data_IF_807279007196
#
_entry.id   IF_807279007196
#
_cell.length_a   1.000
_cell.length_b   1.000
_cell.length_c   1.000
_cell.angle_alpha   90.00
_cell.angle_beta   90.00
_cell.angle_gamma   90.00
#
_symmetry.space_group_name_H-M   'P 1'
#
loop_
_entity.id
_entity.type
_entity.pdbx_description
1 polymer ?
#
# COMPACT_ATOMS: atom_id res chain seq x y z
N UNK A 1 21.97 -0.29 -13.06
CA UNK A 1 23.12 -0.92 -13.78
C UNK A 1 23.36 -1.88 -13.48
N UNK A 2 23.95 -2.99 -14.44
CA UNK A 2 24.40 -3.94 -14.62
C UNK A 2 25.48 -4.55 -13.38
N UNK A 3 26.35 -3.52 -13.39
CA UNK A 3 27.69 -3.69 -12.14
C UNK A 3 27.46 -3.30 -11.40
N UNK A 4 25.91 -2.78 -10.30
CA UNK A 4 25.80 -2.25 -9.45
C UNK A 4 26.49 -3.43 -8.29
N UNK A 5 27.18 -3.02 -7.53
CA UNK A 5 27.64 -3.94 -6.24
C UNK A 5 26.75 -4.25 -4.88
N UNK A 6 26.07 -2.84 -4.80
CA UNK A 6 24.99 -2.52 -3.80
C UNK A 6 24.13 -1.35 -4.50
N UNK A 7 23.05 -1.78 -3.64
CA UNK A 7 21.86 -0.44 -4.35
C UNK A 7 21.39 -0.01 -2.50
N UNK A 8 20.94 1.11 -2.59
CA UNK A 8 20.29 2.00 -1.46
C UNK A 8 19.27 3.16 -1.73
N UNK A 9 17.97 2.70 -0.83
CA UNK A 9 16.70 3.58 -1.48
C UNK A 9 16.32 4.34 0.16
N UNK A 10 16.79 5.41 -0.37
CA UNK A 10 16.42 6.87 0.94
C UNK A 10 14.68 7.19 1.30
N UNK A 11 14.39 7.90 2.22
CA UNK A 11 13.32 7.84 2.74
C UNK A 11 12.48 8.59 1.78
N UNK A 12 12.83 8.99 1.10
CA UNK A 12 12.58 10.01 -0.10
C UNK A 12 11.93 9.50 -1.26
N UNK A 13 12.37 8.02 -1.35
CA UNK A 13 12.33 6.98 -2.53
C UNK A 13 13.56 7.04 -3.67
N UNK A 14 14.72 8.27 -3.45
CA UNK A 14 15.99 8.07 -4.22
C UNK A 14 16.28 6.55 -4.35
N UNK A 15 16.97 6.09 -5.43
CA UNK A 15 17.74 5.19 -5.38
C UNK A 15 19.32 4.94 -5.86
N UNK A 16 19.93 5.03 -5.17
CA UNK A 16 21.41 4.91 -5.72
C UNK A 16 22.20 3.25 -5.78
N UNK A 17 22.58 3.40 -6.43
CA UNK A 17 23.81 2.02 -6.98
C UNK A 17 25.49 2.86 -6.82
N UNK A 18 26.46 1.56 -5.81
CA UNK A 18 27.48 1.73 -5.79
C UNK A 18 27.63 0.86 -7.06
N UNK A 19 28.81 1.71 -7.82
CA UNK A 19 29.35 0.77 -8.42
C UNK A 19 31.42 0.06 -8.19
N UNK A 20 32.20 -0.30 -8.98
CA UNK A 20 33.29 -0.97 -8.66
C UNK A 20 34.39 -0.54 -7.97
N UNK A 21 33.93 1.12 -8.33
CA UNK A 21 35.31 2.46 -8.44
C UNK A 21 34.94 2.64 -6.93
N UNK A 22 33.88 2.03 -5.99
CA UNK A 22 33.32 2.46 -5.07
C UNK A 22 32.53 4.34 -4.99
N UNK A 23 32.08 4.30 -6.36
CA UNK A 23 31.41 5.81 -6.49
C UNK A 23 29.37 5.37 -6.32
N UNK A 24 28.96 6.09 -5.42
CA UNK A 24 27.41 6.20 -5.38
C UNK A 24 26.78 6.97 -6.35
N UNK A 25 25.60 6.46 -7.27
CA UNK A 25 25.23 7.33 -8.24
C UNK A 25 23.79 6.97 -7.94
N UNK A 26 23.33 8.34 -8.03
CA UNK A 26 21.49 8.15 -8.59
C UNK A 26 21.05 7.72 -9.86
N UNK A 27 20.21 6.65 -9.44
CA UNK A 27 19.85 5.73 -10.51
C UNK A 27 18.59 5.67 -10.93
N UNK A 28 17.61 6.36 -10.34
CA UNK A 28 16.21 6.64 -10.11
C UNK A 28 15.30 6.94 -8.94
N UNK A 29 14.35 7.09 -9.23
CA UNK A 29 13.63 7.44 -7.60
C UNK A 29 12.19 6.55 -7.76
N UNK A 30 11.60 5.84 -6.73
CA UNK A 30 10.55 5.49 -6.23
C UNK A 30 8.94 6.33 -6.13
N UNK A 31 8.44 7.47 -6.92
CA UNK A 31 7.39 7.28 -7.04
C UNK A 31 6.07 7.11 -5.47
N UNK A 32 5.13 7.85 -5.52
CA UNK A 32 4.10 7.72 -4.38
C UNK A 32 3.24 8.22 -4.83
N UNK A 33 1.83 8.04 -5.33
CA UNK A 33 1.02 8.23 -6.14
C UNK A 33 0.13 7.98 -4.79
N UNK A 34 -0.98 9.64 -4.67
CA UNK A 34 -2.10 9.87 -3.35
C UNK A 34 -3.34 9.81 -4.45
N UNK A 35 -4.34 9.57 -3.99
CA UNK A 35 -5.43 9.96 -4.45
C UNK A 35 -6.34 10.64 -3.68
N UNK A 36 -7.50 11.03 -4.36
CA UNK A 36 -8.53 11.86 -3.14
C UNK A 36 -9.34 10.69 -2.28
N UNK A 37 -9.87 9.61 -3.16
CA UNK A 37 -10.46 8.65 -2.28
C UNK A 37 -10.02 7.44 -3.04
N UNK A 38 -9.51 6.47 -1.87
CA UNK A 38 -8.78 5.07 -2.11
C UNK A 38 -10.48 4.17 -2.44
N UNK A 39 -11.34 4.47 -1.87
CA UNK A 39 -12.39 3.37 -1.40
C UNK A 39 -12.66 3.18 -3.70
N UNK A 40 -12.48 4.16 -4.03
CA UNK A 40 -13.15 4.62 -5.56
C UNK A 40 -12.05 3.63 -6.71
N UNK A 41 -10.43 3.58 -5.63
CA UNK A 41 -9.61 2.42 -6.80
C UNK A 41 -10.14 1.16 -7.06
N UNK A 42 -9.89 0.28 -8.15
CA UNK A 42 -10.54 -0.92 -8.88
C UNK A 42 -9.38 -1.87 -8.33
N UNK A 43 -10.06 -2.89 -7.86
CA UNK A 43 -8.91 -4.15 -7.27
C UNK A 43 -8.75 -4.59 -8.85
N UNK A 44 -7.44 -5.15 -9.02
CA UNK A 44 -6.90 -5.48 -10.01
C UNK A 44 -5.65 -6.69 -9.56
N UNK A 45 -6.33 -7.35 -9.14
CA UNK A 45 -5.18 -8.85 -8.03
C UNK A 45 -5.04 -8.68 -6.57
N UNK A 46 -4.40 -9.37 -5.99
CA UNK A 46 -4.71 -9.60 -4.68
C UNK A 46 -4.04 -8.08 -3.79
N UNK A 47 -3.27 -7.63 -4.68
CA UNK A 47 -2.70 -6.24 -3.41
C UNK A 47 -2.39 -5.14 -4.98
N UNK A 48 -2.72 -5.19 -5.55
CA UNK A 48 -2.80 -4.30 -7.11
C UNK A 48 -3.76 -3.81 -7.31
N UNK A 49 -4.17 -1.81 -7.39
CA UNK A 49 -5.42 -1.22 -7.74
C UNK A 49 -5.14 -0.63 -9.00
N UNK A 50 -5.87 -0.37 -9.70
CA UNK A 50 -5.88 0.46 -10.87
C UNK A 50 -7.08 1.84 -10.46
N UNK A 51 -6.30 3.04 -10.88
CA UNK A 51 -6.89 4.27 -10.82
C UNK A 51 -8.43 4.19 -11.48
N UNK A 52 -9.46 5.20 -10.92
CA UNK A 52 -10.60 5.06 -11.88
C UNK A 52 -10.98 6.88 -11.56
N UNK A 53 -12.21 7.06 -12.35
CA UNK A 53 -12.60 8.28 -12.40
C UNK A 53 -13.07 8.32 -11.10
N UNK A 54 -13.79 7.70 -10.04
CA UNK A 54 -14.22 7.82 -8.47
C UNK A 54 -13.28 7.56 -7.58
N UNK A 55 -12.25 6.94 -7.79
CA UNK A 55 -10.69 7.95 -7.22
C UNK A 55 -10.73 9.03 -7.44
N UNK A 56 -10.60 10.11 -8.79
CA UNK A 56 -10.12 10.77 -9.10
C UNK A 56 -8.90 10.90 -9.32
N UNK A 57 -8.26 12.22 -9.88
CA UNK A 57 -6.68 12.04 -10.34
C UNK A 57 -5.59 11.92 -9.50
N UNK A 58 -4.23 11.45 -9.71
CA UNK A 58 -2.97 11.39 -9.07
C UNK A 58 -2.76 12.82 -8.16
N UNK A 59 -2.92 12.96 -6.95
CA UNK A 59 -2.50 14.24 -6.25
C UNK A 59 -1.06 14.50 -6.37
N UNK A 60 -0.94 15.46 -6.60
CA UNK A 60 1.01 15.87 -6.23
C UNK A 60 1.07 15.50 -4.89
N UNK A 61 2.36 14.76 -4.57
CA UNK A 61 2.94 14.77 -3.14
C UNK A 61 2.59 15.87 -2.08
N UNK A 62 2.03 15.81 -1.04
CA UNK A 62 1.85 16.66 -0.34
C UNK A 62 2.86 17.43 0.62
N UNK A 63 2.85 18.38 0.69
CA UNK A 63 4.14 19.19 1.72
C UNK A 63 3.80 18.56 3.01
N UNK A 64 2.60 18.06 3.38
CA UNK A 64 2.60 17.58 4.76
C UNK A 64 3.03 16.15 5.10
N UNK A 65 2.46 15.62 4.24
CA UNK A 65 2.68 13.92 3.89
C UNK A 65 4.08 13.62 3.81
N UNK A 66 4.39 12.89 4.44
CA UNK A 66 5.61 12.24 4.43
C UNK A 66 5.27 11.10 4.63
N UNK A 67 5.70 11.11 2.96
CA UNK A 67 5.33 9.31 2.45
C UNK A 67 7.22 8.99 2.29
N UNK A 68 7.20 8.17 3.10
CA UNK A 68 8.77 7.70 3.27
C UNK A 68 8.75 6.26 3.08
N UNK A 69 9.36 6.00 2.36
CA UNK A 69 10.42 4.78 1.98
C UNK A 69 10.94 3.45 2.79
N UNK A 70 11.20 3.10 3.48
CA UNK A 70 11.63 2.11 4.76
C UNK A 70 12.60 0.64 3.79
N UNK A 71 13.81 0.97 3.33
CA UNK A 71 14.44 -0.15 2.84
C UNK A 71 14.63 -1.23 4.20
N UNK A 72 14.57 -2.54 3.88
CA UNK A 72 14.55 -3.66 4.52
C UNK A 72 13.36 -3.98 5.15
N UNK A 73 12.48 -3.29 5.05
CA UNK A 73 10.96 -3.37 5.98
C UNK A 73 9.73 -3.32 5.00
N UNK A 74 8.87 -4.51 5.30
CA UNK A 74 7.70 -5.11 4.47
C UNK A 74 6.53 -4.49 5.34
N UNK A 75 5.45 -4.06 4.85
CA UNK A 75 4.55 -3.69 5.42
C UNK A 75 3.30 -4.90 6.08
N UNK A 76 2.70 -4.90 7.25
CA UNK A 76 2.03 -6.01 7.56
C UNK A 76 0.28 -5.26 7.35
N UNK A 77 -0.32 -6.67 6.87
CA UNK A 77 -2.08 -6.79 7.35
C UNK A 77 -2.64 -5.69 8.53
N UNK A 78 -3.37 -4.31 8.26
CA UNK A 78 -4.30 -4.02 9.29
C UNK A 78 -5.26 -5.04 9.60
N UNK A 79 -5.51 -6.73 9.04
CA UNK A 79 -6.73 -7.07 9.88
C UNK A 79 -5.90 -7.57 10.89
N UNK A 80 -6.67 -7.83 12.16
CA UNK A 80 -6.52 -8.65 13.21
C UNK A 80 -7.53 -9.16 13.29
N UNK A 81 -7.23 -10.79 13.49
CA UNK A 81 -7.56 -12.04 13.22
C UNK A 81 -9.07 -12.60 14.25
N UNK A 82 -8.74 -11.85 15.64
CA UNK A 82 -9.67 -12.12 16.69
C UNK A 82 -11.12 -11.18 16.38
N UNK A 83 -10.26 -9.80 16.21
CA UNK A 83 -11.78 -8.90 15.77
C UNK A 83 -12.69 -9.40 14.16
N UNK A 84 -11.95 -10.12 13.27
CA UNK A 84 -12.66 -10.29 12.05
C UNK A 84 -13.60 -11.32 12.67
N UNK A 85 -13.27 -12.57 13.18
CA UNK A 85 -13.90 -13.90 13.85
C UNK A 85 -14.96 -13.43 15.12
N UNK A 86 -15.18 -12.83 15.63
CA UNK A 86 -16.18 -11.76 17.07
C UNK A 86 -17.16 -11.10 16.25
N UNK A 87 -17.04 -10.28 14.59
CA UNK A 87 -17.47 -10.00 13.62
C UNK A 87 -18.27 -10.86 12.55
N UNK A 88 -17.86 -11.91 12.31
CA UNK A 88 -18.44 -13.14 11.90
C UNK A 88 -19.85 -13.55 12.62
N UNK A 89 -19.04 -14.01 13.89
CA UNK A 89 -19.45 -14.64 14.99
C UNK A 89 -21.36 -13.78 14.95
N UNK A 90 -20.96 -12.37 15.61
CA UNK A 90 -21.62 -11.21 15.48
C UNK A 90 -22.96 -11.28 13.99
N UNK A 91 -22.62 -11.24 13.00
CA UNK A 91 -23.14 -11.39 12.04
C UNK A 91 -24.42 -12.89 12.16
N UNK A 92 -23.75 -13.96 11.88
CA UNK A 92 -24.16 -15.26 11.97
C UNK A 92 -25.39 -14.78 12.52
N UNK A 93 -25.20 -14.85 14.43
CA UNK A 93 -25.71 -14.65 15.45
C UNK A 93 -27.34 -13.73 15.31
N UNK A 94 -27.04 -12.77 14.22
CA UNK A 94 -28.26 -11.28 13.39
C UNK A 94 -28.98 -12.27 12.51
N UNK A 95 -28.27 -12.87 11.29
CA UNK A 95 -29.21 -13.33 10.42
C UNK A 95 -29.90 -14.76 10.86
N UNK A 96 -29.76 -15.40 11.98
CA UNK A 96 -30.37 -16.37 12.51
C UNK A 96 -31.70 -15.71 12.80
N UNK A 97 -31.68 -14.98 14.19
CA UNK A 97 -32.30 -14.20 14.40
C UNK A 97 -33.82 -13.43 13.75
N UNK A 98 -33.39 -13.07 12.56
CA UNK A 98 -33.67 -12.63 11.26
C UNK A 98 -34.60 -13.45 10.12
N UNK A 99 -33.83 -14.43 10.57
CA UNK A 99 -34.55 -15.92 10.03
C UNK A 99 -35.32 -16.44 10.92
N UNK A 100 -35.71 -16.50 12.19
CA UNK A 100 -36.80 -17.31 13.11
C UNK A 100 -37.75 -16.17 13.14
N UNK A 101 -37.59 -14.51 13.25
CA UNK A 101 -38.57 -13.88 13.18
C UNK A 101 -39.39 -14.07 11.53
N UNK A 102 -39.09 -14.67 10.81
CA UNK A 102 -40.20 -14.61 9.21
C UNK A 102 -41.12 -15.82 9.21
N UNK A 103 -40.85 -16.60 10.47
CA UNK A 103 -41.68 -17.69 10.20
C UNK A 103 -42.69 -18.05 11.65
#
# INVERSE_FOLDING_TARGET
PSDAISVKVSPEGVVTATRPDNNEHEIGKVSIAHFLNVQGLKPDGPVLFAATSAAGGELPPSADARSIVRQGSLELSNVVADAEWDAIEQATRLAELERGSLN
#
